data_IF_311970932666
#
_entry.id   IF_311970932666
#
_cell.length_a   1.000
_cell.length_b   1.000
_cell.length_c   1.000
_cell.angle_alpha   90.00
_cell.angle_beta   90.00
_cell.angle_gamma   90.00
#
_symmetry.space_group_name_H-M   'P 1'
#
loop_
_entity.id
_entity.type
_entity.pdbx_description
1 polymer ?
#
# COMPACT_ATOMS: atom_id res chain seq x y z
N UNK A 1 -5.34 -14.77 -4.73
CA UNK A 1 -5.36 -12.89 -4.34
C UNK A 1 -3.70 -12.59 -4.44
N UNK A 2 -2.75 -13.59 -4.82
CA UNK A 2 -1.23 -13.12 -4.81
C UNK A 2 -0.96 -12.11 -5.66
N UNK A 3 -1.84 -12.15 -7.18
CA UNK A 3 -1.54 -11.31 -8.57
C UNK A 3 -1.96 -9.74 -7.78
N UNK A 4 -3.15 -9.91 -7.12
CA UNK A 4 -2.88 -8.42 -6.97
C UNK A 4 -2.34 -7.39 -5.89
N UNK A 5 -1.76 -8.64 -4.97
CA UNK A 5 -0.38 -7.60 -4.14
C UNK A 5 0.71 -7.42 -4.96
N UNK A 6 1.11 -8.25 -5.98
CA UNK A 6 1.90 -8.19 -6.86
C UNK A 6 1.62 -6.81 -7.45
N UNK A 7 0.63 -6.49 -8.47
CA UNK A 7 -0.22 -5.64 -9.36
C UNK A 7 0.01 -4.18 -8.61
N UNK A 8 -0.06 -4.44 -7.10
CA UNK A 8 -0.69 -2.78 -6.33
C UNK A 8 1.27 -2.87 -6.27
N UNK A 9 1.70 -3.56 -5.57
CA UNK A 9 3.24 -3.46 -5.79
C UNK A 9 4.21 -3.15 -6.79
N UNK A 10 3.93 -3.16 -8.00
CA UNK A 10 4.45 -2.66 -9.24
C UNK A 10 3.41 -1.29 -9.29
N UNK A 11 2.01 -0.73 -9.25
CA UNK A 11 1.92 0.61 -9.58
C UNK A 11 2.35 1.51 -8.53
N UNK A 12 2.77 1.08 -6.84
CA UNK A 12 3.25 1.58 -6.11
C UNK A 12 4.38 2.00 -6.52
N UNK A 13 5.24 1.10 -7.04
CA UNK A 13 6.70 1.36 -7.36
C UNK A 13 6.62 2.35 -8.58
N UNK A 14 5.94 2.42 -9.56
CA UNK A 14 5.43 3.46 -10.81
C UNK A 14 5.05 4.69 -9.98
N UNK A 15 4.22 4.23 -9.36
CA UNK A 15 4.05 5.85 -8.18
C UNK A 15 5.44 6.77 -7.63
N UNK A 16 5.88 5.70 -7.13
CA UNK A 16 6.75 6.27 -6.65
C UNK A 16 8.26 6.91 -7.40
N UNK A 17 8.53 6.46 -8.45
CA UNK A 17 8.80 6.55 -9.49
C UNK A 17 8.29 8.21 -10.33
N UNK A 18 6.86 7.95 -11.17
CA UNK A 18 6.16 9.17 -11.00
C UNK A 18 6.40 10.52 -10.29
N UNK A 19 6.70 10.16 -8.76
CA UNK A 19 6.64 11.30 -7.61
C UNK A 19 7.88 11.85 -7.60
N UNK A 20 9.23 11.54 -8.39
CA UNK A 20 10.65 11.78 -8.84
C UNK A 20 10.48 13.44 -9.56
N UNK A 21 9.68 13.36 -10.17
CA UNK A 21 9.53 14.59 -11.08
C UNK A 21 8.75 15.77 -9.93
N UNK A 22 7.97 15.43 -9.04
CA UNK A 22 7.68 16.80 -8.16
C UNK A 22 8.60 17.37 -6.95
N UNK A 23 8.85 18.66 -6.81
CA UNK A 23 9.41 19.42 -5.73
C UNK A 23 8.79 18.74 -4.52
N UNK A 24 9.53 18.74 -3.47
CA UNK A 24 8.91 17.66 -1.94
C UNK A 24 8.27 18.93 -1.77
N UNK A 25 8.17 20.20 -2.03
CA UNK A 25 6.74 20.57 -1.62
C UNK A 25 5.17 20.53 -2.79
N UNK A 26 5.69 20.05 -3.76
CA UNK A 26 3.96 19.30 -4.41
C UNK A 26 3.54 18.14 -3.49
N UNK A 27 4.83 17.43 -2.75
CA UNK A 27 4.87 16.31 -2.44
C UNK A 27 3.89 16.15 -0.81
N UNK A 28 4.35 17.47 -0.33
CA UNK A 28 3.81 17.49 0.73
C UNK A 28 2.54 18.57 0.95
N UNK A 29 2.09 19.15 -0.33
CA UNK A 29 0.90 20.27 -0.72
C UNK A 29 0.09 19.18 0.23
N UNK A 30 -0.71 20.23 1.16
CA UNK A 30 -2.26 19.27 1.26
C UNK A 30 -3.43 19.62 -0.16
N UNK A 31 -3.96 18.93 -0.44
CA UNK A 31 -5.15 18.67 -1.30
C UNK A 31 -6.51 18.07 -0.80
N UNK A 32 -7.66 18.62 -1.47
CA UNK A 32 -8.81 17.73 -1.09
C UNK A 32 -9.08 16.35 -1.23
N UNK A 33 -9.50 15.63 -0.18
CA UNK A 33 -9.60 14.14 -0.58
C UNK A 33 -8.55 13.32 0.36
N UNK A 34 -8.87 12.00 0.01
CA UNK A 34 -7.84 10.54 0.49
C UNK A 34 -7.25 11.39 2.03
N UNK A 35 -5.31 10.89 2.07
CA UNK A 35 -4.95 11.65 3.49
C UNK A 35 -4.68 12.63 3.50
N UNK A 36 -4.52 13.71 2.45
CA UNK A 36 -4.45 15.18 2.62
C UNK A 36 -3.12 15.42 2.08
N UNK A 37 -2.05 14.40 1.53
CA UNK A 37 -1.14 14.89 0.96
C UNK A 37 -0.50 13.69 0.03
N UNK A 38 0.15 13.84 -0.77
CA UNK A 38 0.36 12.39 -2.14
C UNK A 38 2.23 11.75 -1.08
N UNK A 39 2.54 12.77 -0.46
CA UNK A 39 3.53 11.67 0.31
C UNK A 39 2.62 10.76 1.18
N UNK A 40 2.24 11.68 2.17
CA UNK A 40 1.91 10.75 3.26
C UNK A 40 0.53 9.67 2.68
N UNK A 41 -0.18 9.81 1.35
CA UNK A 41 -0.72 8.89 0.95
C UNK A 41 -0.19 7.67 0.38
N UNK A 42 1.01 7.71 0.12
CA UNK A 42 2.02 6.56 -0.03
C UNK A 42 2.89 5.93 1.03
N UNK A 43 2.81 6.53 1.90
CA UNK A 43 3.28 6.31 3.37
C UNK A 43 2.27 5.54 4.19
N UNK A 44 1.13 6.03 3.92
CA UNK A 44 -0.02 5.54 4.56
C UNK A 44 -0.81 4.04 4.39
N UNK A 45 -0.42 3.90 2.57
CA UNK A 45 -0.34 2.89 1.67
C UNK A 45 0.56 1.43 2.78
N UNK A 46 1.90 1.87 2.56
CA UNK A 46 2.67 1.11 3.22
C UNK A 46 2.41 1.04 4.53
N UNK A 47 2.15 1.46 5.56
CA UNK A 47 1.94 1.64 7.32
C UNK A 47 0.70 0.29 7.24
N UNK A 48 -0.72 0.61 6.44
CA UNK A 48 -1.46 -0.12 6.75
C UNK A 48 -1.44 -1.19 6.12
N UNK A 49 -0.76 -1.55 4.88
CA UNK A 49 -0.62 -3.01 4.89
C UNK A 49 0.34 -3.68 5.44
N UNK A 50 1.26 -2.98 5.76
CA UNK A 50 2.32 -3.62 6.86
C UNK A 50 2.17 -4.13 8.00
N UNK A 51 1.14 -3.07 8.89
CA UNK A 51 0.11 -3.25 10.57
C UNK A 51 -0.66 -4.58 10.00
N UNK A 52 -1.71 -4.22 9.14
CA UNK A 52 -2.66 -5.54 8.99
C UNK A 52 -2.07 -6.61 8.56
N UNK A 53 -0.88 -7.04 7.75
CA UNK A 53 -0.28 -7.91 7.56
C UNK A 53 0.41 -8.67 8.53
N UNK A 54 0.84 -7.73 9.55
CA UNK A 54 1.57 -8.43 10.71
C UNK A 54 0.33 -9.56 11.47
N UNK A 55 -0.72 -8.30 11.58
CA UNK A 55 -1.94 -8.92 12.49
C UNK A 55 -2.15 -10.18 12.21
N UNK A 56 -2.61 -10.01 10.83
CA UNK A 56 -2.84 -11.62 10.54
C UNK A 56 -1.51 -12.51 10.61
N UNK A 57 -0.39 -11.98 10.77
CA UNK A 57 0.44 -13.33 10.97
C UNK A 57 0.22 -13.50 12.38
N UNK A 58 -0.40 -13.05 13.32
CA UNK A 58 -0.01 -12.95 14.91
C UNK A 58 1.21 -12.40 15.66
N UNK A 59 1.70 -11.35 14.65
CA UNK A 59 3.11 -10.71 15.04
C UNK A 59 2.63 -8.95 15.58
N UNK A 60 3.32 -8.70 16.64
CA UNK A 60 3.57 -7.20 17.40
C UNK A 60 3.23 -6.31 15.68
N UNK A 61 2.54 -5.40 16.22
CA UNK A 61 2.57 -4.46 14.99
C UNK A 61 3.77 -3.63 15.41
N UNK A 62 4.48 -2.52 14.04
CA UNK A 62 5.39 -2.01 14.05
C UNK A 62 4.84 -0.72 13.72
N UNK A 63 4.85 0.24 15.28
CA UNK A 63 4.45 1.85 15.07
C UNK A 63 5.47 2.03 14.41
N UNK A 64 4.86 3.15 13.52
CA UNK A 64 5.80 4.43 12.91
C UNK A 64 5.29 5.57 12.21
N UNK A 65 5.87 6.74 12.87
CA UNK A 65 5.37 7.68 12.79
C UNK A 65 6.15 8.66 10.97
N UNK A 66 4.67 9.23 10.67
CA UNK A 66 5.38 9.89 9.39
C UNK A 66 6.44 10.78 9.56
N UNK A 67 6.09 12.03 10.47
CA UNK A 67 7.51 12.96 10.58
C UNK A 67 9.10 12.34 10.75
N UNK A 68 8.73 10.81 10.87
CA UNK A 68 10.50 10.23 10.41
C UNK A 68 10.86 10.41 9.46
N UNK A 69 9.64 10.32 8.11
CA UNK A 69 9.62 9.53 6.86
C UNK A 69 9.49 10.89 5.74
N UNK A 70 9.13 11.93 6.23
CA UNK A 70 8.98 13.15 4.77
C UNK A 70 9.75 13.24 3.77
N UNK A 71 10.09 12.40 3.11
CA UNK A 71 10.82 12.47 1.74
C UNK A 71 10.64 11.45 1.08
N UNK A 72 10.23 11.45 0.09
CA UNK A 72 9.93 10.31 -1.15
C UNK A 72 11.12 8.81 -0.94
N UNK A 73 12.55 9.57 -0.56
CA UNK A 73 13.28 8.24 -0.60
C UNK A 73 12.95 7.88 0.40
N UNK A 74 12.93 8.33 1.93
CA UNK A 74 12.48 7.73 3.21
C UNK A 74 11.36 6.80 2.99
N UNK A 75 10.54 7.28 2.23
CA UNK A 75 8.85 6.19 2.22
C UNK A 75 9.31 5.02 1.38
N UNK A 76 9.97 5.68 0.45
CA UNK A 76 10.51 4.72 -0.63
C UNK A 76 11.40 3.41 0.01
N UNK A 77 12.39 3.30 1.20
CA UNK A 77 13.02 2.80 1.93
C UNK A 77 12.58 1.59 2.79
N UNK A 78 11.08 2.97 3.33
CA UNK A 78 10.53 2.26 4.47
C UNK A 78 9.70 0.96 3.64
N UNK A 79 8.69 0.85 2.62
CA UNK A 79 8.11 0.21 1.67
C UNK A 79 8.80 -1.32 0.99
N UNK A 80 10.41 -0.63 0.58
CA UNK A 80 11.16 -1.60 -0.07
C UNK A 80 11.56 -2.33 1.13
N UNK A 81 11.94 -2.06 2.25
CA UNK A 81 12.44 -2.74 3.68
C UNK A 81 11.23 -3.52 4.19
N UNK A 82 10.66 -3.57 4.30
CA UNK A 82 8.92 -4.41 4.86
C UNK A 82 8.65 -5.35 3.73
N UNK A 83 8.79 -5.33 2.11
CA UNK A 83 8.33 -6.14 1.53
C UNK A 83 8.98 -7.46 1.13
N UNK A 84 9.98 -7.39 1.68
CA UNK A 84 10.57 -9.16 1.54
C UNK A 84 9.95 -9.59 2.43
N UNK A 85 9.66 -9.39 3.77
CA UNK A 85 8.91 -10.17 5.19
C UNK A 85 7.42 -10.34 3.91
N UNK A 86 6.89 -9.55 3.46
CA UNK A 86 5.19 -9.63 2.96
C UNK A 86 4.86 -10.33 1.89
N UNK A 87 6.58 -10.24 1.02
CA UNK A 87 6.40 -11.16 -0.10
C UNK A 87 6.35 -12.96 0.08
N UNK A 88 7.01 -13.08 1.28
CA UNK A 88 7.51 -14.26 1.87
C UNK A 88 6.32 -14.78 2.44
N UNK A 89 5.57 -13.97 3.36
CA UNK A 89 4.24 -14.04 3.82
C UNK A 89 2.96 -14.63 2.77
N UNK A 90 2.53 -13.80 1.59
CA UNK A 90 1.90 -13.70 0.65
C UNK A 90 2.16 -14.75 -0.30
N UNK A 91 3.65 -15.29 -0.88
CA UNK A 91 3.83 -16.24 -1.46
C UNK A 91 3.41 -17.46 -0.87
N UNK A 92 3.60 -17.80 0.16
CA UNK A 92 2.99 -18.92 1.29
C UNK A 92 1.56 -18.66 1.75
N UNK A 93 0.95 -17.70 0.88
CA UNK A 93 -0.70 -18.03 1.72
C UNK A 93 -0.90 -18.90 0.86
N UNK A 94 -2.20 -19.84 1.49
CA UNK A 94 -3.36 -20.51 1.09
C UNK A 94 -4.90 -20.11 1.23
N UNK A 95 -5.57 -20.16 0.21
CA UNK A 95 -6.86 -19.71 0.38
C UNK A 95 -8.20 -20.43 1.38
N UNK A 96 -7.52 -21.58 1.99
CA UNK A 96 -8.30 -22.72 2.84
C UNK A 96 -7.65 -21.54 4.41
N UNK A 97 -6.84 -21.00 4.56
CA UNK A 97 -6.73 -20.15 5.52
C UNK A 97 -7.72 -18.28 5.65
N UNK A 98 -7.60 -19.05 4.83
CA UNK A 98 -8.95 -17.50 4.74
C UNK A 98 -10.29 -17.19 5.69
N UNK A 99 -10.55 -18.36 6.04
CA UNK A 99 -11.41 -18.79 7.30
C UNK A 99 -10.88 -18.75 8.67
N UNK A 100 -9.99 -18.73 8.57
CA UNK A 100 -9.36 -18.76 9.77
C UNK A 100 -9.59 -17.10 11.00
N UNK A 101 -9.98 -17.20 11.82
CA UNK A 101 -10.17 -16.00 13.16
C UNK A 101 -9.04 -15.09 13.15
N UNK A 102 -9.09 -14.33 13.32
CA UNK A 102 -7.79 -13.23 13.65
C UNK A 102 -8.40 -11.92 14.50
N UNK A 103 -7.28 -11.73 15.56
CA UNK A 103 -7.70 -10.63 16.60
C UNK A 103 -6.18 -9.87 16.42
N UNK A 104 -6.53 -8.78 15.89
CA UNK A 104 -5.51 -7.55 16.23
C UNK A 104 -5.22 -6.84 17.48
N UNK A 105 -3.74 -6.04 17.41
CA UNK A 105 -3.39 -5.61 18.95
C UNK A 105 -4.38 -4.39 19.31
N UNK A 106 -4.80 -3.92 18.39
CA UNK A 106 -5.34 -2.52 17.89
C UNK A 106 -7.09 -2.29 17.65
N UNK A 107 -7.40 -3.15 17.21
CA UNK A 107 -9.19 -3.57 17.14
C UNK A 107 -9.59 -5.16 18.18
N UNK A 108 -10.89 -4.48 18.90
CA UNK A 108 -11.45 -5.70 19.56
C UNK A 108 -12.44 -6.65 18.93
N UNK A 109 -12.37 -6.43 17.62
CA UNK A 109 -13.15 -7.01 16.96
C UNK A 109 -12.79 -8.15 16.27
N UNK A 110 -13.41 -9.60 15.82
CA UNK A 110 -12.33 -10.90 15.08
C UNK A 110 -12.33 -10.75 13.97
N UNK A 111 -12.29 -10.71 13.11
CA UNK A 111 -11.73 -10.71 11.75
C UNK A 111 -11.31 -12.25 11.27
N UNK A 112 -12.12 -12.48 9.87
CA UNK A 112 -11.28 -13.64 8.93
C UNK A 112 -10.27 -12.90 8.41
N UNK A 113 -9.06 -14.15 7.86
CA UNK A 113 -7.67 -13.57 7.40
C UNK A 113 -8.17 -13.07 6.22
N UNK A 114 -8.65 -13.93 5.07
CA UNK A 114 -9.32 -13.47 4.30
C UNK A 114 -9.62 -12.15 3.80
N UNK A 115 -10.58 -11.73 4.82
CA UNK A 115 -11.24 -10.48 4.89
C UNK A 115 -10.19 -9.13 4.83
N UNK A 116 -9.30 -9.39 6.05
CA UNK A 116 -8.36 -8.62 6.40
C UNK A 116 -7.56 -8.39 4.60
N UNK A 117 -6.42 -9.41 4.10
CA UNK A 117 -6.13 -9.24 2.90
C UNK A 117 -6.51 -8.43 2.21
N UNK A 118 -8.36 -8.92 1.72
CA UNK A 118 -9.10 -8.56 0.59
C UNK A 118 -9.15 -6.62 0.85
N UNK A 119 -9.31 -6.44 2.11
CA UNK A 119 -9.48 -5.20 2.59
C UNK A 119 -8.01 -4.22 2.49
N UNK A 120 -6.70 -5.04 3.04
CA UNK A 120 -5.83 -4.83 2.46
C UNK A 120 -5.27 -4.30 0.77
N UNK A 121 -6.09 -5.29 0.18
CA UNK A 121 -5.77 -4.97 -1.70
C UNK A 121 -7.09 -3.94 -1.96
N UNK A 122 -8.00 -4.03 -1.48
CA UNK A 122 -8.68 -2.94 -2.45
C UNK A 122 -8.41 -1.19 -1.14
N UNK A 123 -8.05 -1.31 -0.28
CA UNK A 123 -7.27 -0.29 0.43
C UNK A 123 -6.30 0.52 -0.60
N UNK A 124 -4.88 0.06 -1.31
CA UNK A 124 -3.95 0.78 -1.58
C UNK A 124 -4.64 1.11 -2.85
N UNK A 125 -5.33 0.21 -3.92
CA UNK A 125 -6.24 0.19 -4.50
C UNK A 125 -7.13 1.59 -4.98
N UNK A 126 -7.85 1.81 -4.36
CA UNK A 126 -8.93 2.77 -3.59
C UNK A 126 -7.93 4.34 -3.90
N UNK A 127 -6.43 4.46 -2.52
CA UNK A 127 -5.72 5.78 -2.35
C UNK A 127 -4.95 5.68 -3.74
N UNK A 128 -4.95 4.50 -4.65
CA UNK A 128 -3.82 5.38 -6.09
C UNK A 128 -4.70 5.22 -7.11
N UNK A 129 -6.38 4.84 -6.88
CA UNK A 129 -7.45 6.55 -7.59
C UNK A 129 -7.54 7.83 -7.00
N UNK A 130 -7.20 7.74 -5.84
CA UNK A 130 -6.58 9.10 -5.67
C UNK A 130 -5.37 10.10 -6.25
N UNK A 131 -4.34 9.63 -6.15
CA UNK A 131 -3.67 9.94 -6.59
C UNK A 131 -3.69 10.29 -8.00
N UNK A 132 -4.57 9.35 -8.59
CA UNK A 132 -4.98 9.63 -9.94
C UNK A 132 -5.29 10.88 -10.57
N UNK A 133 -6.27 11.46 -9.39
CA UNK A 133 -7.64 12.74 -9.50
C UNK A 133 -6.44 13.71 -9.42
N UNK A 134 -4.95 14.09 -8.23
CA UNK A 134 -4.09 14.73 -8.14
C UNK A 134 -3.16 15.19 -9.20
N UNK A 135 -2.82 14.07 -10.04
CA UNK A 135 -1.86 14.30 -10.53
C UNK A 135 -2.71 14.32 -12.26
N UNK A 136 -4.06 14.74 -12.36
CA UNK A 136 -4.18 15.34 -13.31
C UNK A 136 -4.58 16.54 -13.04
N UNK A 137 -4.91 16.88 -11.66
CA UNK A 137 -4.97 18.19 -11.43
C UNK A 137 -3.97 19.17 -11.67
N UNK A 138 -2.31 18.00 -11.64
CA UNK A 138 -1.18 18.77 -11.51
C UNK A 138 -0.71 19.19 -13.44
N UNK A 139 -1.62 18.93 -14.57
CA UNK A 139 -1.46 18.85 -15.47
C UNK A 139 -1.08 17.32 -16.19
N UNK A 140 -0.52 16.13 -15.06
CA UNK A 140 0.41 15.29 -15.66
C UNK A 140 0.07 13.90 -15.89
N UNK A 141 0.03 13.22 -16.69
CA UNK A 141 -0.35 11.85 -16.79
C UNK A 141 -0.16 10.99 -15.47
N UNK A 142 -1.48 10.40 -15.23
CA UNK A 142 -0.85 9.25 -13.81
C UNK A 142 -0.96 8.08 -14.71
N UNK A 143 0.12 7.24 -13.61
CA UNK A 143 0.16 5.82 -13.43
C UNK A 143 -1.46 5.22 -13.92
N UNK A 144 -0.80 4.36 -15.02
CA UNK A 144 -1.85 2.98 -15.30
C UNK A 144 -2.57 2.41 -14.42
N UNK A 145 -3.72 2.26 -14.33
CA UNK A 145 -4.58 1.50 -13.17
C UNK A 145 -4.61 0.02 -13.91
N UNK A 146 -4.20 0.15 -15.02
CA UNK A 146 -4.28 -0.94 -15.97
C UNK A 146 -3.89 -2.50 -15.15
N UNK A 147 -4.29 -3.64 -14.54
CA UNK A 147 -4.08 -4.90 -14.19
C UNK A 147 -3.89 -5.84 -15.18
N UNK A 148 -4.26 -5.68 -16.38
CA UNK A 148 -3.92 -6.27 -17.71
C UNK A 148 -2.69 -5.81 -18.50
N UNK A 149 -1.85 -6.68 -18.88
CA UNK A 149 -0.75 -6.00 -19.56
C UNK A 149 0.29 -6.05 -18.52
N UNK A 150 0.24 -6.23 -17.95
CA UNK A 150 1.38 -6.39 -16.69
C UNK A 150 2.27 -7.48 -16.63
N UNK A 151 2.19 -8.25 -17.19
CA UNK A 151 2.70 -9.89 -17.36
C UNK A 151 2.40 -10.86 -15.65
N UNK A 152 1.40 -10.18 -15.13
CA UNK A 152 1.07 -10.66 -13.63
C UNK A 152 0.34 -12.51 -13.77
N UNK A 153 -0.30 -12.28 -15.40
CA UNK A 153 -0.95 -14.25 -15.27
C UNK A 153 -0.50 -15.24 -15.38
N UNK A 154 0.89 -14.61 -14.97
CA UNK A 154 1.75 -16.42 -15.07
C UNK A 154 3.09 -16.28 -14.18
N UNK A 155 2.50 -15.18 -12.93
CA UNK A 155 3.70 -15.43 -11.53
C UNK A 155 2.88 -16.18 -10.73
#
# INVERSE_FOLDING_TARGET
>A
MKMLFQYNWQVRDEWMEWCKQLPSEELLRERTGGAGTILYTLFHIADVEYSWLRGVQGKPDVQVTFEAYKTLEKVKELSDAWRPELRDFIENWSDERGSESVKVAWDDEVYTKGELLRHVIAHEIHHMGQLSVWARELGIAPVSANVIGRGLARS
#
